data_IF_876832070306
#
_entry.id   IF_876832070306
#
_cell.length_a   1.000
_cell.length_b   1.000
_cell.length_c   1.000
_cell.angle_alpha   90.00
_cell.angle_beta   90.00
_cell.angle_gamma   90.00
#
_symmetry.space_group_name_H-M   'P 1'
#
loop_
_entity.id
_entity.type
_entity.pdbx_description
1 polymer ?
#
# COMPACT_ATOMS: atom_id res chain seq x y z
N UNK A 1 -13.24 -17.39 -3.08
CA UNK A 1 -13.71 -16.17 -3.33
C UNK A 1 -14.91 -16.10 -2.98
N UNK A 2 -15.37 -15.03 -2.44
CA UNK A 2 -16.65 -14.85 -1.60
C UNK A 2 -17.95 -14.35 -2.73
N UNK A 3 -18.20 -15.17 -3.55
CA UNK A 3 -18.55 -14.91 -4.84
C UNK A 3 -19.51 -13.69 -4.82
N UNK A 4 -19.68 -12.51 -3.70
CA UNK A 4 -20.54 -11.33 -3.47
C UNK A 4 -19.55 -10.13 -3.38
N UNK A 5 -18.12 -9.52 -3.63
CA UNK A 5 -17.69 -8.78 -3.68
C UNK A 5 -17.55 -8.30 -5.34
N UNK A 6 -17.35 -9.16 -6.04
CA UNK A 6 -17.17 -8.36 -7.27
C UNK A 6 -18.33 -8.63 -8.72
N UNK A 7 -18.59 -7.75 -8.89
CA UNK A 7 -19.35 -7.50 -10.24
C UNK A 7 -18.62 -7.30 -11.25
N UNK A 8 -19.80 -7.48 -12.35
CA UNK A 8 -19.65 -7.40 -14.01
C UNK A 8 -19.90 -5.64 -14.50
N UNK A 9 -19.10 -4.76 -14.77
CA UNK A 9 -20.06 -3.90 -15.55
C UNK A 9 -19.76 -4.05 -17.40
N UNK A 10 -20.67 -3.84 -17.83
CA UNK A 10 -20.89 -3.63 -19.28
C UNK A 10 -20.55 -3.09 -19.99
N UNK A 11 -19.15 -2.61 -20.83
CA UNK A 11 -18.99 -1.69 -21.63
C UNK A 11 -19.71 -1.12 -23.01
N UNK A 12 -19.35 0.02 -23.43
CA UNK A 12 -19.91 0.39 -24.34
C UNK A 12 -19.31 -0.34 -25.82
N UNK A 13 -18.58 -0.78 -25.93
CA UNK A 13 -17.61 -2.57 -26.69
C UNK A 13 -18.22 -3.63 -26.47
N UNK A 14 -19.48 -3.78 -25.75
CA UNK A 14 -19.86 -5.13 -25.11
C UNK A 14 -19.47 -6.34 -24.64
N UNK A 15 -17.73 -5.71 -24.29
CA UNK A 15 -17.41 -6.47 -23.33
C UNK A 15 -17.73 -6.36 -21.94
N UNK A 16 -17.59 -7.10 -20.91
CA UNK A 16 -17.75 -7.76 -19.86
C UNK A 16 -16.50 -7.39 -19.15
N UNK A 17 -16.06 -6.26 -17.95
CA UNK A 17 -15.18 -5.99 -16.95
C UNK A 17 -15.36 -6.23 -15.66
N UNK A 18 -14.36 -6.72 -14.99
CA UNK A 18 -13.87 -7.17 -13.83
C UNK A 18 -14.32 -5.62 -12.70
N UNK A 19 -15.08 -5.95 -11.88
CA UNK A 19 -15.16 -4.55 -11.22
C UNK A 19 -15.31 -5.36 -9.56
N UNK A 20 -14.96 -4.58 -8.52
CA UNK A 20 -14.73 -4.43 -7.32
C UNK A 20 -16.34 -3.53 -7.08
N UNK A 21 -17.26 -4.09 -6.53
CA UNK A 21 -17.92 -3.45 -5.87
C UNK A 21 -18.05 -2.99 -4.32
N UNK A 22 -16.92 -2.14 -3.50
CA UNK A 22 -17.15 -2.09 -2.25
C UNK A 22 -18.44 -1.40 -1.30
N UNK A 23 -18.85 -0.62 -2.11
CA UNK A 23 -20.21 -0.06 -1.84
C UNK A 23 -21.01 0.52 -3.11
N UNK A 24 -22.26 0.78 -3.03
CA UNK A 24 -23.10 1.05 -3.97
C UNK A 24 -22.38 2.40 -5.32
N UNK A 25 -21.72 2.84 -4.56
CA UNK A 25 -20.51 4.03 -5.25
C UNK A 25 -19.53 3.74 -5.60
N UNK A 26 -18.85 3.45 -5.12
CA UNK A 26 -17.77 2.97 -5.32
C UNK A 26 -17.16 1.71 -6.41
N UNK A 27 -17.09 1.91 -7.97
CA UNK A 27 -16.99 0.97 -8.75
C UNK A 27 -15.14 0.58 -8.67
N UNK A 28 -14.05 0.25 -8.34
CA UNK A 28 -12.89 -0.10 -9.31
C UNK A 28 -13.17 -0.80 -10.62
N UNK A 29 -12.95 -0.13 -11.44
CA UNK A 29 -13.08 -0.47 -13.00
C UNK A 29 -11.83 -0.63 -12.83
N UNK A 30 -11.91 -2.05 -13.10
CA UNK A 30 -10.43 -2.75 -13.71
C UNK A 30 -10.74 -2.64 -15.13
N UNK A 31 -10.45 -1.01 -15.64
CA UNK A 31 -10.79 -1.07 -17.27
C UNK A 31 -9.70 -1.22 -18.27
N UNK A 32 -9.97 -2.16 -18.93
CA UNK A 32 -9.62 -2.38 -20.19
C UNK A 32 -8.90 -1.81 -21.03
N UNK A 33 -8.84 -0.98 -21.42
CA UNK A 33 -7.93 -0.28 -22.55
C UNK A 33 -7.56 1.66 -21.58
N UNK A 34 -6.84 1.62 -21.03
CA UNK A 34 -5.92 3.04 -20.35
C UNK A 34 -4.99 2.34 -21.88
N UNK A 35 -5.42 3.23 -22.52
CA UNK A 35 -3.91 4.21 -23.42
C UNK A 35 -3.67 5.20 -22.15
N UNK A 36 -3.01 4.06 -21.04
CA UNK A 36 -2.21 4.84 -20.23
C UNK A 36 -0.85 5.56 -21.25
N UNK A 37 -1.03 7.08 -21.97
CA UNK A 37 0.10 7.84 -21.76
C UNK A 37 0.45 8.24 -20.70
N UNK A 38 1.74 7.31 -20.82
CA UNK A 38 2.80 7.73 -20.03
C UNK A 38 3.88 8.71 -20.53
N UNK A 39 3.58 9.75 -19.76
CA UNK A 39 4.80 11.05 -20.42
C UNK A 39 5.88 10.55 -19.94
N UNK A 40 6.24 9.14 -20.31
CA UNK A 40 7.69 8.79 -20.56
C UNK A 40 8.25 8.82 -21.94
N UNK A 41 8.63 10.12 -22.77
CA UNK A 41 8.89 10.49 -23.99
C UNK A 41 7.95 10.34 -25.03
N UNK A 42 7.23 11.57 -25.36
CA UNK A 42 6.95 11.33 -26.44
C UNK A 42 6.87 10.02 -28.16
N UNK A 43 5.35 9.95 -27.81
CA UNK A 43 5.07 8.44 -28.42
C UNK A 43 4.71 7.01 -28.10
N UNK A 44 4.73 6.63 -27.33
CA UNK A 44 4.53 5.02 -27.29
C UNK A 44 3.12 4.97 -26.04
N UNK A 45 2.07 5.01 -26.45
CA UNK A 45 0.97 4.61 -26.30
C UNK A 45 1.10 2.82 -26.30
N UNK A 46 1.23 2.70 -24.49
CA UNK A 46 1.46 1.01 -24.52
C UNK A 46 0.04 0.68 -24.23
N UNK A 47 -0.73 -0.34 -24.91
CA UNK A 47 -2.30 -0.39 -24.41
C UNK A 47 -1.60 -1.92 -23.65
N UNK A 48 -2.24 -1.90 -22.44
CA UNK A 48 -2.17 -3.00 -21.64
C UNK A 48 -3.78 -4.34 -21.78
N UNK A 49 -3.71 -5.72 -22.10
CA UNK A 49 -4.88 -5.63 -22.72
C UNK A 49 -5.85 -6.29 -21.29
N UNK A 50 -6.98 -6.06 -21.28
CA UNK A 50 -7.58 -6.30 -19.78
C UNK A 50 -8.30 -7.40 -19.76
N UNK A 51 -8.77 -7.90 -18.65
CA UNK A 51 -9.09 -9.26 -18.46
C UNK A 51 -10.05 -8.99 -18.43
N UNK A 52 -11.00 -10.17 -19.72
CA UNK A 52 -11.91 -9.72 -19.88
C UNK A 52 -12.95 -11.03 -19.21
N UNK A 53 -14.56 -10.85 -19.39
CA UNK A 53 -15.04 -12.65 -19.33
C UNK A 53 -15.63 -13.02 -20.35
N UNK A 54 -15.26 -12.34 -21.58
CA UNK A 54 -15.63 -12.85 -23.27
C UNK A 54 -17.10 -13.01 -22.93
N UNK A 55 -18.16 -12.14 -22.43
CA UNK A 55 -19.55 -12.23 -22.26
C UNK A 55 -19.85 -13.25 -21.32
N UNK A 56 -18.89 -14.05 -20.61
CA UNK A 56 -19.32 -15.15 -19.57
C UNK A 56 -19.64 -14.17 -17.77
N UNK A 57 -20.14 -14.74 -16.97
CA UNK A 57 -19.99 -14.21 -15.47
C UNK A 57 -18.62 -14.78 -14.75
N UNK A 58 -18.04 -15.21 -15.23
CA UNK A 58 -16.68 -16.10 -14.69
C UNK A 58 -15.36 -15.38 -15.59
N UNK A 59 -14.78 -15.40 -14.30
CA UNK A 59 -13.02 -14.90 -15.11
C UNK A 59 -12.04 -15.84 -14.80
N UNK A 60 -11.50 -16.58 -15.78
CA UNK A 60 -11.01 -18.09 -15.54
C UNK A 60 -9.33 -17.46 -15.74
N UNK A 61 -8.56 -16.27 -14.55
CA UNK A 61 -7.72 -16.14 -14.04
C UNK A 61 -7.32 -15.28 -12.65
N UNK A 62 -6.83 -16.60 -12.31
CA UNK A 62 -6.48 -16.72 -10.64
C UNK A 62 -5.80 -15.04 -10.22
N UNK A 63 -4.60 -15.10 -11.42
CA UNK A 63 -4.15 -13.75 -10.78
C UNK A 63 -4.71 -12.39 -10.65
N UNK A 64 -5.55 -12.17 -11.68
CA UNK A 64 -6.79 -11.57 -12.08
C UNK A 64 -7.44 -11.17 -11.03
N UNK A 65 -8.27 -12.44 -10.29
CA UNK A 65 -8.95 -12.08 -9.18
C UNK A 65 -8.60 -12.18 -7.90
N UNK A 66 -7.34 -12.45 -7.77
CA UNK A 66 -6.04 -12.16 -6.73
C UNK A 66 -6.16 -10.44 -6.41
N UNK A 67 -5.36 -10.55 -7.52
CA UNK A 67 -4.91 -8.75 -7.39
C UNK A 67 -6.64 -7.64 -7.43
N UNK A 68 -7.59 -8.42 -7.86
CA UNK A 68 -8.92 -7.58 -7.43
C UNK A 68 -9.20 -7.51 -5.83
N UNK A 69 -9.22 -8.70 -5.44
CA UNK A 69 -9.60 -8.98 -4.06
C UNK A 69 -8.14 -8.37 -2.92
N UNK A 70 -7.23 -8.51 -3.55
CA UNK A 70 -6.31 -8.24 -2.71
C UNK A 70 -6.35 -6.05 -2.61
N UNK A 71 -6.59 -5.89 -3.95
CA UNK A 71 -7.03 -4.43 -3.46
C UNK A 71 -7.99 -3.58 -2.90
N UNK A 72 -9.25 -4.57 -3.31
CA UNK A 72 -10.48 -4.29 -2.84
C UNK A 72 -10.46 -4.34 -0.98
N UNK A 73 -9.73 -5.08 -0.46
CA UNK A 73 -9.67 -5.50 0.76
C UNK A 73 -8.42 -4.47 1.19
N UNK A 74 -7.49 -3.95 0.42
CA UNK A 74 -6.90 -2.93 0.95
C UNK A 74 -7.46 -1.30 0.98
N UNK A 75 -8.68 -1.71 0.07
CA UNK A 75 -9.65 -0.01 0.29
C UNK A 75 -10.90 -0.19 1.24
N UNK A 76 -11.18 -1.25 1.43
CA UNK A 76 -11.89 -1.55 2.57
C UNK A 76 -11.31 -1.34 4.09
N UNK A 77 -10.30 -1.27 4.28
CA UNK A 77 -9.01 -1.69 5.42
C UNK A 77 -9.25 -0.06 6.23
N UNK A 78 -8.97 0.76 4.75
CA UNK A 78 -9.06 2.18 5.14
C UNK A 78 -10.12 2.77 5.23
N UNK A 79 -10.91 2.00 4.74
CA UNK A 79 -12.55 2.66 4.58
C UNK A 79 -13.15 2.26 5.84
N UNK A 80 -13.09 1.11 6.37
CA UNK A 80 -13.57 0.69 7.66
C UNK A 80 -12.86 1.51 8.70
N UNK A 81 -11.61 1.41 8.44
CA UNK A 81 -10.68 1.80 10.05
C UNK A 81 -10.85 3.16 9.73
N UNK A 82 -10.69 4.11 8.90
CA UNK A 82 -10.43 5.43 8.87
C UNK A 82 -10.94 6.54 8.06
N UNK A 83 -12.23 5.73 8.08
CA UNK A 83 -13.62 6.40 7.18
C UNK A 83 -12.88 6.90 6.00
N UNK A 84 -12.24 6.23 5.28
CA UNK A 84 -11.48 6.99 3.91
C UNK A 84 -11.91 6.63 2.93
N UNK A 85 -12.36 7.79 1.57
CA UNK A 85 -12.52 7.29 0.47
C UNK A 85 -12.04 7.32 -0.25
N UNK A 86 -11.16 5.95 -0.54
CA UNK A 86 -10.08 5.52 -1.89
C UNK A 86 -8.67 6.03 -1.31
N UNK A 87 -7.79 5.92 -1.77
CA UNK A 87 -6.54 6.20 -1.62
C UNK A 87 -6.04 7.57 -1.45
N UNK A 88 -6.96 8.82 -2.39
CA UNK A 88 -7.34 10.21 -2.20
C UNK A 88 -7.95 10.80 -1.11
N UNK A 89 -8.81 10.13 -0.37
CA UNK A 89 -9.76 10.54 -0.02
C UNK A 89 -10.95 11.12 -0.75
N UNK A 90 -10.80 10.78 -2.16
CA UNK A 90 -12.13 11.21 -3.21
C UNK A 90 -12.64 10.45 -4.05
N UNK A 91 -12.65 9.12 -3.51
CA UNK A 91 -13.01 8.50 -4.56
C UNK A 91 -12.28 8.00 -5.83
N UNK A 92 -10.84 8.37 -5.94
CA UNK A 92 -9.91 8.04 -6.38
C UNK A 92 -10.17 6.27 -6.88
N UNK A 93 -9.78 6.24 -8.23
CA UNK A 93 -9.69 5.03 -9.18
C UNK A 93 -8.12 4.16 -8.24
N UNK A 94 -8.55 2.85 -8.38
CA UNK A 94 -7.23 2.14 -8.18
C UNK A 94 -7.31 1.19 -9.74
N UNK A 95 -6.00 0.99 -10.25
CA UNK A 95 -6.07 0.18 -11.21
C UNK A 95 -4.85 -1.04 -11.07
N UNK A 96 -4.48 -2.09 -11.16
CA UNK A 96 -3.40 -3.22 -11.07
C UNK A 96 -3.06 -3.36 -12.59
N UNK A 97 -1.95 -3.57 -12.48
CA UNK A 97 -1.19 -4.19 -14.01
C UNK A 97 -0.45 -5.24 -13.73
N UNK A 98 -0.68 -6.52 -13.88
CA UNK A 98 0.22 -8.03 -13.34
C UNK A 98 0.36 -8.46 -14.31
N UNK A 99 1.55 -9.12 -14.11
CA UNK A 99 2.70 -9.91 -14.97
C UNK A 99 3.38 -8.94 -16.40
N UNK A 100 3.93 -7.62 -15.33
CA UNK A 100 4.29 -6.80 -15.82
C UNK A 100 5.69 -7.00 -15.86
N UNK A 101 6.32 -6.49 -16.73
CA UNK A 101 8.16 -6.79 -16.81
C UNK A 101 9.29 -6.44 -15.86
N UNK A 102 8.28 -5.53 -15.27
CA UNK A 102 8.96 -4.83 -13.65
C UNK A 102 9.51 -5.90 -12.98
N UNK A 103 10.73 -6.06 -12.33
CA UNK A 103 11.70 -6.97 -11.53
C UNK A 103 10.73 -6.93 -10.00
N UNK A 104 10.08 -5.67 -9.53
CA UNK A 104 8.93 -6.01 -8.75
C UNK A 104 7.46 -5.53 -8.15
N UNK A 105 7.04 -4.82 -7.58
CA UNK A 105 6.13 -4.13 -7.44
C UNK A 105 6.22 -2.52 -7.57
N UNK A 106 5.54 -1.48 -7.68
CA UNK A 106 5.86 -0.45 -7.62
C UNK A 106 4.09 -0.04 -8.08
N UNK A 107 3.40 1.61 -7.02
CA UNK A 107 2.58 2.17 -7.46
C UNK A 107 3.29 3.98 -7.70
N UNK A 108 2.61 4.10 -8.57
CA UNK A 108 2.03 5.68 -9.16
C UNK A 108 0.43 6.11 -9.05
N UNK A 109 0.63 7.78 -8.54
CA UNK A 109 -0.36 8.27 -8.81
C UNK A 109 -0.43 8.82 -9.76
N UNK A 110 -1.65 9.51 -10.37
CA UNK A 110 -1.84 10.13 -11.67
C UNK A 110 -3.16 10.68 -11.73
N UNK A 111 -3.12 11.87 -12.39
CA UNK A 111 -4.65 12.70 -12.45
C UNK A 111 -4.71 12.45 -14.10
N UNK A 112 -5.79 12.11 -14.24
CA UNK A 112 -6.36 10.86 -15.75
C UNK A 112 -7.81 11.88 -16.03
N UNK A 113 -7.56 12.41 -17.76
CA UNK A 113 -8.75 12.85 -18.15
C UNK A 113 -9.59 12.29 -18.86
N UNK A 114 -10.71 12.07 -18.55
CA UNK A 114 -11.87 10.92 -19.13
C UNK A 114 -11.76 12.01 -21.27
N UNK A 115 -11.81 10.45 -21.91
CA UNK A 115 -11.45 11.38 -23.60
C UNK A 115 -13.37 11.72 -23.70
N UNK A 116 -14.43 11.04 -23.14
CA UNK A 116 -15.43 10.93 -23.51
C UNK A 116 -15.82 12.26 -23.05
N UNK A 117 -16.09 13.17 -21.83
CA UNK A 117 -16.33 14.45 -21.22
C UNK A 117 -15.41 15.44 -21.11
N UNK A 118 -14.24 14.65 -20.93
CA UNK A 118 -13.09 15.97 -20.83
C UNK A 118 -12.61 16.26 -18.90
N UNK A 119 -13.53 15.51 -18.15
CA UNK A 119 -13.54 15.32 -16.57
C UNK A 119 -11.96 14.77 -16.15
N UNK A 120 -12.35 14.85 -15.21
CA UNK A 120 -10.54 14.80 -14.48
C UNK A 120 -10.68 14.46 -13.33
N UNK A 121 -10.14 12.50 -13.17
CA UNK A 121 -9.82 12.15 -12.19
C UNK A 121 -8.60 11.39 -11.44
N UNK A 122 -8.94 10.70 -10.17
CA UNK A 122 -7.63 10.85 -9.80
C UNK A 122 -7.22 9.26 -9.91
N UNK A 123 -5.96 8.86 -9.90
CA UNK A 123 -5.76 7.45 -10.57
C UNK A 123 -4.55 6.94 -9.73
N UNK A 124 -4.82 5.49 -9.00
CA UNK A 124 -3.06 5.18 -8.57
C UNK A 124 -3.35 3.69 -9.58
N UNK A 125 -2.07 3.53 -9.98
CA UNK A 125 -1.78 2.39 -10.72
C UNK A 125 -0.71 1.78 -9.40
N UNK A 126 -0.82 0.38 -9.71
CA UNK A 126 -0.04 -0.33 -8.88
C UNK A 126 0.11 -1.40 -10.15
N UNK A 127 1.92 -1.51 -9.92
CA UNK A 127 2.43 -2.67 -10.77
C UNK A 127 3.19 -3.78 -9.85
N UNK A 128 2.46 -5.11 -10.88
CA UNK A 128 3.10 -6.30 -10.05
C UNK A 128 4.15 -7.11 -11.08
N UNK A 129 5.37 -7.78 -11.18
CA UNK A 129 5.84 -8.10 -12.11
C UNK A 129 5.56 -9.05 -11.93
N UNK A 130 5.93 -10.47 -12.81
CA UNK A 130 5.82 -11.78 -13.06
C UNK A 130 6.17 -12.74 -12.02
N UNK A 131 7.30 -12.48 -11.50
CA UNK A 131 7.92 -12.70 -10.36
C UNK A 131 7.97 -12.71 -8.67
N UNK A 132 6.74 -11.69 -8.53
CA UNK A 132 6.15 -11.25 -7.23
C UNK A 132 5.03 -12.24 -7.26
N UNK A 133 5.13 -12.36 -6.00
CA UNK A 133 4.29 -13.07 -5.16
C UNK A 133 2.79 -11.82 -5.40
N UNK A 134 1.76 -12.34 -5.67
CA UNK A 134 0.22 -11.69 -5.11
C UNK A 134 -0.13 -11.81 -3.93
N UNK A 135 -0.03 -10.95 -3.06
CA UNK A 135 -0.26 -11.54 -1.63
C UNK A 135 -0.84 -10.42 -0.96
N UNK A 136 -1.23 -10.34 -0.11
CA UNK A 136 -2.38 -9.05 0.72
C UNK A 136 -1.90 -7.98 1.24
N UNK A 137 -0.17 -8.30 1.74
CA UNK A 137 0.72 -7.54 2.07
C UNK A 137 1.61 -6.52 1.15
N UNK A 138 1.81 -7.04 -0.11
CA UNK A 138 2.79 -6.62 -1.06
C UNK A 138 1.40 -5.77 -2.13
N UNK A 139 -0.01 -5.98 -1.88
CA UNK A 139 -0.70 -4.94 -2.80
C UNK A 139 -0.84 -3.71 -1.92
N UNK A 140 -1.28 -4.33 -0.24
CA UNK A 140 -1.40 -3.44 0.82
C UNK A 140 -0.36 -1.84 0.67
N UNK A 141 1.09 -2.81 0.24
CA UNK A 141 1.78 -1.93 0.86
C UNK A 141 1.83 -0.81 -0.16
N UNK A 142 2.07 -1.47 -1.48
CA UNK A 142 1.61 -0.42 -3.24
C UNK A 142 0.75 0.42 -2.47
N UNK A 143 -0.95 0.16 -2.34
CA UNK A 143 -2.24 0.68 -2.03
C UNK A 143 -1.44 1.92 -0.64
N UNK A 144 -0.26 1.40 0.08
CA UNK A 144 -0.55 2.60 1.18
C UNK A 144 0.51 3.66 0.33
N UNK A 145 1.09 3.61 -0.36
CA UNK A 145 2.38 4.60 -0.91
C UNK A 145 1.23 5.56 -1.57
N UNK A 146 0.69 5.08 -1.88
CA UNK A 146 -0.66 5.84 -2.65
C UNK A 146 -1.43 7.02 -1.77
N UNK A 147 -2.20 6.12 -0.22
CA UNK A 147 -2.41 7.02 0.49
C UNK A 147 -1.42 8.10 0.79
N UNK A 148 0.04 7.55 1.15
CA UNK A 148 0.96 8.37 1.45
C UNK A 148 0.86 9.75 1.07
N UNK A 149 0.88 9.07 -0.36
CA UNK A 149 1.67 10.69 -1.59
C UNK A 149 0.20 11.45 -1.21
N UNK A 150 -1.03 11.06 -1.13
CA UNK A 150 -2.30 11.85 -1.02
C UNK A 150 -2.07 12.49 -0.01
N UNK A 151 -1.52 12.17 0.77
CA UNK A 151 -1.90 12.89 2.46
C UNK A 151 -0.48 13.74 2.84
N UNK A 152 0.71 13.36 2.54
CA UNK A 152 2.05 14.15 3.06
C UNK A 152 3.30 14.88 2.17
N UNK A 153 2.93 13.90 0.76
CA UNK A 153 4.02 14.08 -0.64
C UNK A 153 5.60 14.49 -0.21
N UNK A 154 5.69 13.24 1.11
CA UNK A 154 7.26 12.95 0.98
C UNK A 154 8.00 12.36 -0.22
N UNK A 155 9.50 13.05 -0.14
CA UNK A 155 10.38 12.66 -1.11
C UNK A 155 10.56 11.62 -0.82
N UNK A 156 10.46 10.84 -2.02
CA UNK A 156 10.83 9.30 -1.93
C UNK A 156 12.63 9.07 -2.13
N UNK A 157 13.25 9.26 -1.62
CA UNK A 157 14.49 9.12 -0.90
C UNK A 157 14.89 9.51 0.30
N UNK A 158 16.46 8.67 0.22
CA UNK A 158 17.01 8.62 1.60
C UNK A 158 16.37 8.38 3.36
N UNK A 159 16.30 9.01 4.47
CA UNK A 159 15.18 8.65 5.37
C UNK A 159 13.89 8.90 5.74
N UNK A 160 13.78 10.28 4.12
CA UNK A 160 12.30 10.13 3.81
C UNK A 160 11.13 9.08 2.95
N UNK A 161 12.25 8.72 2.45
CA UNK A 161 11.86 7.68 1.60
C UNK A 161 11.97 6.26 2.34
N UNK A 162 13.05 6.22 3.28
CA UNK A 162 12.86 4.83 4.23
C UNK A 162 11.40 4.86 5.58
N UNK A 163 11.20 5.66 6.00
CA UNK A 163 9.43 6.52 6.53
C UNK A 163 8.69 5.53 5.87
N UNK A 164 8.63 6.23 4.21
CA UNK A 164 7.54 5.67 3.51
C UNK A 164 7.63 4.35 3.14
N UNK A 165 8.58 3.81 2.76
CA UNK A 165 8.49 2.32 2.90
C UNK A 165 8.39 1.23 3.74
N UNK A 166 8.86 2.14 5.12
CA UNK A 166 8.30 1.59 6.55
C UNK A 166 6.89 1.41 7.17
N UNK A 167 6.58 2.25 6.49
CA UNK A 167 4.83 2.89 7.03
C UNK A 167 4.63 1.56 6.24
N UNK A 168 4.57 1.48 4.60
CA UNK A 168 3.82 0.48 3.59
C UNK A 168 4.01 -0.46 3.74
N UNK A 169 5.00 -1.15 4.31
CA UNK A 169 5.30 -2.44 5.27
C UNK A 169 4.41 -2.64 6.29
N UNK A 170 4.28 -1.64 7.29
CA UNK A 170 3.21 -1.72 8.31
C UNK A 170 1.93 -1.67 7.85
N UNK A 171 1.61 -0.69 6.95
CA UNK A 171 0.09 -0.89 6.70
C UNK A 171 -0.20 -2.38 5.77
N UNK A 172 0.73 -3.11 5.04
CA UNK A 172 0.59 -4.05 4.21
C UNK A 172 0.65 -5.26 5.56
N UNK A 173 0.91 -5.61 6.25
CA UNK A 173 0.93 -6.49 7.71
C UNK A 173 -0.62 -6.08 8.46
N UNK A 174 -0.71 -4.93 8.64
CA UNK A 174 -2.15 -4.44 8.62
C UNK A 174 -3.28 -4.98 8.14
N UNK A 175 -2.87 -4.86 6.70
CA UNK A 175 -4.12 -5.53 5.73
C UNK A 175 -4.37 -6.64 5.35
N UNK A 176 -3.32 -7.00 5.48
CA UNK A 176 -3.24 -8.87 5.58
C UNK A 176 -4.08 -9.10 6.91
N UNK A 177 -3.87 -8.93 8.19
CA UNK A 177 -4.66 -8.86 9.07
C UNK A 177 -6.35 -8.95 9.06
N UNK A 178 -6.47 -7.75 8.50
CA UNK A 178 -7.94 -7.16 8.19
C UNK A 178 -8.55 -8.25 7.14
N UNK A 179 -7.83 -8.68 5.95
CA UNK A 179 -8.19 -9.52 5.58
C UNK A 179 -8.58 -10.85 5.63
N UNK A 180 -7.44 -11.40 6.70
CA UNK A 180 -7.45 -12.67 6.58
C UNK A 180 -9.01 -13.06 7.86
N UNK A 181 -8.96 -11.56 8.66
CA UNK A 181 -10.33 -11.21 9.54
C UNK A 181 -11.41 -11.77 8.69
N UNK A 182 -11.82 -10.53 7.79
CA UNK A 182 -12.99 -10.27 6.73
C UNK A 182 -13.14 -11.57 6.41
N UNK A 183 -12.32 -12.41 5.54
CA UNK A 183 -12.81 -13.88 4.81
C UNK A 183 -13.49 -14.56 6.07
N UNK A 184 -13.17 -14.80 7.04
CA UNK A 184 -13.65 -15.27 8.49
C UNK A 184 -15.13 -14.67 9.17
N UNK A 185 -15.44 -13.89 8.27
CA UNK A 185 -16.71 -12.83 8.54
C UNK A 185 -16.75 -12.13 9.47
N UNK A 186 -15.74 -11.75 10.37
CA UNK A 186 -15.59 -10.81 11.10
C UNK A 186 -14.29 -9.61 10.90
N UNK A 187 -14.42 -8.79 10.00
CA UNK A 187 -13.77 -7.41 9.45
C UNK A 187 -13.00 -6.66 10.68
N UNK A 188 -11.94 -7.01 11.43
CA UNK A 188 -11.84 -6.49 12.67
C UNK A 188 -10.08 -6.72 12.22
N UNK A 189 -9.37 -5.67 13.19
CA UNK A 189 -7.77 -5.62 13.27
C UNK A 189 -7.83 -6.38 15.04
N UNK A 190 -7.96 -7.73 14.81
CA UNK A 190 -7.70 -8.59 16.30
C UNK A 190 -7.19 -9.60 16.16
N UNK A 191 -6.64 -10.03 14.75
CA UNK A 191 -5.84 -10.63 14.96
C UNK A 191 -4.32 -10.46 14.98
N UNK A 192 -3.00 -11.39 14.79
CA UNK A 192 -1.89 -11.30 14.87
C UNK A 192 -1.20 -10.85 13.56
N UNK A 193 -0.45 -9.80 13.05
CA UNK A 193 0.50 -10.10 12.00
C UNK A 193 0.96 -10.64 12.52
N UNK A 194 2.00 -12.00 11.08
CA UNK A 194 3.45 -12.36 11.25
C UNK A 194 4.37 -11.42 11.58
N UNK A 195 4.38 -10.11 11.23
CA UNK A 195 5.61 -9.20 10.83
C UNK A 195 6.58 -9.45 9.38
N UNK A 196 5.98 -10.09 8.49
CA UNK A 196 7.33 -10.75 8.05
C UNK A 196 6.53 -10.83 6.37
N UNK A 197 6.85 -9.94 5.60
CA UNK A 197 6.74 -10.01 4.18
C UNK A 197 7.34 -10.86 3.33
N UNK A 198 7.12 -11.13 2.12
CA UNK A 198 7.89 -11.44 1.14
C UNK A 198 10.02 -11.31 1.51
N UNK A 199 10.14 -9.63 0.95
CA UNK A 199 11.40 -9.12 1.38
C UNK A 199 11.86 -8.95 2.38
N UNK A 200 11.10 -8.02 3.47
CA UNK A 200 11.51 -8.14 4.36
C UNK A 200 10.95 -8.93 5.92
N UNK A 201 11.77 -9.13 6.64
CA UNK A 201 11.34 -9.70 8.26
C UNK A 201 11.09 -8.67 9.43
N UNK A 202 10.27 -8.14 9.21
CA UNK A 202 10.42 -6.99 9.97
C UNK A 202 10.19 -7.34 11.91
N UNK A 203 9.76 -8.57 12.05
CA UNK A 203 9.98 -9.56 13.18
C UNK A 203 11.54 -9.50 14.04
N UNK A 204 12.33 -9.61 13.00
CA UNK A 204 13.62 -9.94 12.98
C UNK A 204 14.46 -9.29 11.58
N UNK A 205 14.50 -8.09 11.78
CA UNK A 205 15.39 -7.28 10.61
C UNK A 205 16.34 -8.03 10.41
N UNK A 206 17.24 -8.31 11.18
CA UNK A 206 18.79 -9.03 11.02
C UNK A 206 18.72 -10.28 9.83
N UNK A 207 17.40 -11.18 10.00
CA UNK A 207 17.65 -12.33 9.05
C UNK A 207 17.73 -12.00 7.88
N UNK A 208 17.24 -10.51 7.45
CA UNK A 208 16.71 -9.86 5.73
C UNK A 208 18.15 -8.58 5.43
N UNK A 209 18.95 -9.66 6.70
CA UNK A 209 20.09 -8.36 6.40
C UNK A 209 19.82 -6.85 6.50
N UNK A 210 19.25 -6.51 7.08
CA UNK A 210 18.54 -5.47 7.23
C UNK A 210 18.73 -4.69 8.56
N UNK A 211 18.73 -3.51 9.53
CA UNK A 211 18.89 -2.31 10.66
C UNK A 211 17.37 -2.72 11.49
N UNK A 212 17.92 -3.35 12.81
CA UNK A 212 16.78 -3.35 13.77
C UNK A 212 16.88 -1.77 14.70
N UNK A 213 17.45 -1.31 14.49
CA UNK A 213 17.96 -0.15 14.86
C UNK A 213 18.58 1.13 14.10
N UNK A 214 18.24 2.58 14.57
CA UNK A 214 18.80 3.87 13.26
C UNK A 214 20.44 3.30 13.70
N UNK A 215 21.26 3.26 12.66
CA UNK A 215 22.52 3.04 12.11
C UNK A 215 23.39 2.32 12.85
N UNK A 216 22.50 1.14 13.29
CA UNK A 216 23.31 -0.08 13.66
C UNK A 216 23.38 -1.16 12.88
N UNK A 217 23.67 -2.26 13.11
CA UNK A 217 24.12 -3.36 12.41
C UNK A 217 22.76 -3.37 11.24
N UNK A 218 23.92 -3.56 9.87
CA UNK A 218 23.15 -3.62 8.56
C UNK A 218 22.61 -2.04 8.18
N UNK A 219 23.04 -1.34 8.87
CA UNK A 219 22.40 0.00 8.55
C UNK A 219 23.29 0.24 7.22
N UNK A 220 22.76 1.31 6.60
CA UNK A 220 23.42 1.71 5.07
C UNK A 220 23.36 3.05 5.52
N UNK A 221 24.45 4.17 5.39
CA UNK A 221 24.56 5.15 5.05
C UNK A 221 23.99 6.09 4.06
N UNK A 222 23.26 6.42 4.45
CA UNK A 222 22.62 7.66 2.87
C UNK A 222 23.31 8.06 1.87
N UNK A 223 22.52 7.68 0.98
CA UNK A 223 23.60 8.24 -0.48
C UNK A 223 23.58 9.77 -0.46
N UNK A 224 24.89 10.63 -1.04
CA UNK A 224 24.51 12.00 -0.63
C UNK A 224 23.92 12.09 -2.51
N UNK A 225 24.27 11.70 -3.06
CA UNK A 225 23.46 11.60 -4.73
C UNK A 225 22.39 10.12 -5.02
N UNK A 226 21.03 10.06 -4.15
CA UNK A 226 20.23 8.97 -4.66
C UNK A 226 19.52 8.97 -5.57
N UNK A 227 19.64 7.81 -6.40
CA UNK A 227 19.41 7.56 -7.40
C UNK A 227 18.78 5.89 -7.71
N UNK A 228 18.38 5.65 -8.21
CA UNK A 228 17.51 3.85 -8.25
C UNK A 228 18.66 2.71 -8.06
N UNK A 229 20.28 3.05 -8.72
CA UNK A 229 21.45 2.04 -8.49
C UNK A 229 21.82 2.05 -7.04
N UNK A 230 21.50 3.03 -6.14
CA UNK A 230 21.70 2.94 -4.93
C UNK A 230 20.02 2.85 -3.94
N UNK A 231 19.05 2.79 -4.51
CA UNK A 231 18.11 2.31 -3.53
C UNK A 231 17.56 3.68 -3.23
N UNK A 232 17.67 4.67 -3.88
CA UNK A 232 17.06 6.23 -3.50
C UNK A 232 17.66 6.49 -2.45
N UNK A 233 18.87 6.02 -1.84
CA UNK A 233 19.79 6.28 -0.73
C UNK A 233 19.24 5.09 0.68
N UNK A 234 18.97 3.68 0.09
CA UNK A 234 18.77 2.64 0.78
C UNK A 234 17.38 2.87 1.43
N UNK A 235 16.80 3.22 0.77
CA UNK A 235 15.60 3.05 1.28
C UNK A 235 14.86 1.70 1.53
N UNK A 236 14.65 1.13 0.93
CA UNK A 236 14.14 -0.38 1.42
C UNK A 236 15.14 -1.18 2.57
N UNK A 237 16.04 -1.21 2.01
CA UNK A 237 16.98 -1.71 3.33
C UNK A 237 16.68 -0.85 4.88
N UNK A 238 16.81 0.56 4.76
CA UNK A 238 16.92 1.47 6.26
C UNK A 238 15.19 1.10 6.73
N UNK A 239 14.37 1.12 5.73
CA UNK A 239 12.67 0.96 6.36
C UNK A 239 12.16 0.04 7.22
N UNK A 240 13.05 -1.05 7.79
CA UNK A 240 12.85 -1.98 8.84
C UNK A 240 13.41 -1.12 10.12
N UNK A 241 13.89 -0.26 9.99
CA UNK A 241 14.02 0.79 11.61
C UNK A 241 12.91 1.07 11.89
N UNK A 242 11.83 1.44 10.76
CA UNK A 242 10.45 2.09 11.17
C UNK A 242 9.35 1.08 11.60
N UNK A 243 9.83 -0.04 10.35
CA UNK A 243 8.56 -1.40 10.84
C UNK A 243 8.69 -2.14 12.07
N UNK A 244 10.12 -1.92 12.39
CA UNK A 244 10.35 -3.19 13.48
C UNK A 244 10.51 -2.84 14.81
N UNK A 245 10.03 -0.87 15.23
CA UNK A 245 9.34 -0.24 16.05
C UNK A 245 8.01 -0.84 16.02
N UNK A 246 7.25 -0.50 15.05
CA UNK A 246 5.62 -1.15 15.01
C UNK A 246 5.33 -2.77 15.32
N UNK A 247 6.15 -3.29 15.05
CA UNK A 247 6.32 -4.97 15.34
C UNK A 247 6.82 -4.76 16.98
N UNK A 248 7.93 -4.11 17.56
CA UNK A 248 7.65 -3.81 19.34
C UNK A 248 6.97 -3.50 20.13
N UNK A 249 5.77 -2.67 19.54
CA UNK A 249 4.95 -2.03 20.08
C UNK A 249 3.72 -2.81 20.32
N UNK A 250 3.88 -3.48 19.07
CA UNK A 250 2.29 -4.46 19.21
C UNK A 250 2.97 -5.95 19.65
N UNK A 251 4.20 -6.21 20.21
CA UNK A 251 4.24 -6.94 21.23
C UNK A 251 4.68 -6.88 22.65
N UNK A 252 4.81 -4.96 23.18
CA UNK A 252 4.91 -4.73 24.34
C UNK A 252 6.64 -4.84 24.23
N UNK A 253 7.17 -3.96 25.16
CA UNK A 253 8.47 -4.17 25.84
C UNK A 253 8.80 -4.42 27.44
N UNK A 254 9.45 -4.99 27.91
CA UNK A 254 10.10 -5.05 29.19
C UNK A 254 11.33 -4.60 29.58
N UNK A 255 11.31 -4.27 30.97
CA UNK A 255 12.51 -3.85 31.45
C UNK A 255 12.15 -2.16 31.33
N UNK A 256 13.63 -1.42 31.63
CA UNK A 256 13.70 -0.09 31.27
C UNK A 256 12.96 0.45 30.51
N UNK A 257 12.63 0.24 29.19
CA UNK A 257 11.73 0.61 28.24
C UNK A 257 10.64 0.39 28.31
N UNK A 258 9.89 -0.01 29.42
CA UNK A 258 8.66 -0.88 29.50
C UNK A 258 7.75 0.16 28.40
N UNK A 259 6.92 -0.75 27.89
CA UNK A 259 5.64 -0.82 27.17
C UNK A 259 4.66 -1.71 26.72
N UNK A 260 3.77 -1.33 27.11
CA UNK A 260 2.39 -2.23 27.04
C UNK A 260 2.06 -2.46 25.80
N UNK A 261 1.59 -4.11 25.52
CA UNK A 261 1.28 -4.08 23.88
C UNK A 261 0.72 -3.24 23.26
N UNK A 262 0.33 -2.66 22.17
CA UNK A 262 -0.53 -1.87 21.15
C UNK A 262 -1.41 -3.37 20.50
N UNK A 263 -3.00 -3.55 20.05
CA UNK A 263 -3.62 -4.14 19.29
C UNK A 263 -3.41 -3.73 18.19
N UNK A 264 -3.58 -4.29 17.05
CA UNK A 264 -3.27 -4.09 15.58
C UNK A 264 -4.17 -2.43 15.12
N UNK A 265 -5.19 -2.40 15.98
CA UNK A 265 -6.15 -0.91 15.92
C UNK A 265 -5.33 0.21 16.19
N UNK A 266 -4.99 -0.32 17.12
CA UNK A 266 -3.93 1.19 18.37
C UNK A 266 -2.86 1.53 17.40
N UNK A 267 -2.03 0.46 16.75
CA UNK A 267 -1.37 0.73 16.02
C UNK A 267 -1.34 1.40 14.29
N UNK A 268 -2.69 1.34 13.87
CA UNK A 268 -2.82 2.11 12.39
C UNK A 268 -3.44 3.06 13.17
N UNK A 269 -3.96 3.37 14.17
CA UNK A 269 -4.70 4.52 14.29
C UNK A 269 -3.28 5.71 14.89
N UNK A 270 -2.32 4.83 15.55
CA UNK A 270 -1.56 5.41 15.73
C UNK A 270 -0.16 6.13 14.70
N UNK A 271 -0.09 4.84 13.51
CA UNK A 271 0.72 5.16 12.76
C UNK A 271 -0.12 6.04 11.57
N UNK A 272 -1.08 6.23 11.40
CA UNK A 272 -2.14 6.78 10.25
C UNK A 272 -2.06 7.91 10.67
N UNK A 273 -2.21 8.61 11.90
CA UNK A 273 -2.38 9.81 12.92
C UNK A 273 -0.76 10.33 12.09
N UNK A 274 -0.03 9.87 12.17
CA UNK A 274 1.71 9.83 11.89
C UNK A 274 1.64 10.54 10.66
N UNK A 275 1.09 9.90 10.04
CA UNK A 275 1.43 10.48 8.41
C UNK A 275 0.93 11.98 7.97
N UNK A 276 -0.17 12.22 8.64
CA UNK A 276 -0.24 13.95 8.50
C UNK A 276 0.35 15.05 9.09
N UNK A 277 1.74 14.22 10.10
CA UNK A 277 2.28 15.46 10.42
C UNK A 277 4.00 15.52 9.66
N UNK A 278 3.95 14.53 8.84
CA UNK A 278 5.18 13.92 8.49
C UNK A 278 5.62 15.59 7.37
N UNK A 279 6.82 16.00 7.29
CA UNK A 279 7.53 16.85 6.40
C UNK A 279 7.53 16.15 5.15
N UNK A 280 7.74 16.76 4.12
CA UNK A 280 8.31 16.44 3.19
C UNK A 280 9.91 15.84 2.78
N UNK A 281 10.74 16.01 3.50
CA UNK A 281 11.77 15.44 4.16
C UNK A 281 11.99 15.15 5.21
N UNK A 282 10.99 14.20 5.70
CA UNK A 282 11.24 13.53 6.96
C UNK A 282 12.47 12.60 7.22
N UNK A 283 13.17 13.25 8.62
CA UNK A 283 13.69 12.12 8.96
C UNK A 283 13.89 11.26 10.10
N UNK A 284 14.24 10.56 10.40
CA UNK A 284 14.02 9.01 11.52
C UNK A 284 13.52 9.99 12.79
N UNK A 285 14.33 11.08 12.91
CA UNK A 285 14.63 11.89 14.17
C UNK A 285 12.94 12.32 14.47
N UNK A 286 12.43 13.49 13.20
CA UNK A 286 11.77 14.06 12.64
C UNK A 286 10.10 12.80 13.04
N UNK A 287 10.71 12.21 12.06
CA UNK A 287 9.27 10.70 12.56
C UNK A 287 8.99 9.80 13.80
N UNK A 288 10.09 9.66 14.59
CA UNK A 288 9.81 9.71 16.10
C UNK A 288 8.99 10.68 16.64
N UNK A 289 9.57 12.08 16.59
CA UNK A 289 8.43 13.28 17.12
C UNK A 289 7.25 13.05 17.02
N UNK A 290 6.98 13.03 15.68
CA UNK A 290 5.56 13.10 15.26
C UNK A 290 4.97 11.77 15.68
N UNK A 291 5.83 10.51 15.64
CA UNK A 291 5.05 9.56 16.71
C UNK A 291 4.32 9.48 17.92
N UNK A 292 5.54 10.16 18.83
CA UNK A 292 5.00 10.65 19.97
C UNK A 292 3.97 11.57 19.93
N UNK A 293 4.26 12.50 18.94
CA UNK A 293 2.99 13.42 19.61
C UNK A 293 1.57 13.04 19.20
N UNK A 294 1.74 12.08 18.15
CA UNK A 294 0.48 11.11 17.78
C UNK A 294 -0.18 10.98 18.58
N UNK A 295 0.63 9.37 19.65
CA UNK A 295 0.82 8.94 20.83
C UNK A 295 0.01 10.12 21.65
N UNK A 296 0.27 11.15 21.93
CA UNK A 296 -0.06 12.03 23.25
C UNK A 296 -1.25 12.55 22.74
N UNK A 297 -1.96 12.95 21.72
CA UNK A 297 -3.39 13.30 20.86
C UNK A 297 -3.88 12.40 21.12
N UNK A 298 -3.47 11.19 20.89
CA UNK A 298 -4.32 9.71 21.42
C UNK A 298 -4.64 9.64 22.61
N UNK A 299 -4.28 9.83 23.47
CA UNK A 299 -4.61 9.20 24.96
C UNK A 299 -4.12 10.34 25.87
N UNK A 300 -3.75 11.52 25.73
CA UNK A 300 -3.94 13.00 26.35
C UNK A 300 -5.69 13.03 26.40
N UNK A 301 -6.55 12.16 27.57
CA UNK A 301 -7.64 13.15 28.60
C UNK A 301 -7.79 13.28 29.38
#
# INVERSE_FOLDING_TARGET
>A
SDGNRYSYTYGEDGQHYLTSQADADVVFPVQATFSLKYALDDNTEAMFPVVTTNGSNYVNNDRAVAAMSYAAYSYDFYSDIFDRNGFDNKGGFTSILFNTTHPNACSSNAIVQYASNGEYFNLTNIQVGTRQGMAYDVIGHEYTHSVEQAISCMLYERESGAVMEGLSDIFGELIEDYANNATSGNPTLTGSCDWKNEFRNISNPEKSKCPAVYKGKYWKETAEFPNKGNDYGYVHNNSTVISHMAYLLSNGMNGASYCEALNNRQIAELYYRTIFMLPVCCSFNQFGRMLLRSAELMYER
#
